data_IF_445618941602
#
_entry.id   IF_445618941602
#
_cell.length_a   1.000
_cell.length_b   1.000
_cell.length_c   1.000
_cell.angle_alpha   90.00
_cell.angle_beta   90.00
_cell.angle_gamma   90.00
#
_symmetry.space_group_name_H-M   'P 1'
#
loop_
_entity.id
_entity.type
_entity.pdbx_description
1 polymer ?
#
# COMPACT_ATOMS: atom_id res chain seq x y z
N UNK A 1 -7.89 -35.97 10.04
CA UNK A 1 -7.00 -35.89 9.26
C UNK A 1 -6.93 -34.63 9.08
N UNK A 2 -5.41 -33.67 9.25
CA UNK A 2 -5.63 -32.07 9.57
C UNK A 2 -4.81 -31.86 7.85
N UNK A 3 -5.71 -30.80 7.41
CA UNK A 3 -5.19 -30.73 6.17
C UNK A 3 -4.19 -30.24 6.01
N UNK A 4 -2.94 -30.31 6.55
CA UNK A 4 -1.72 -29.83 6.52
C UNK A 4 -0.75 -29.54 5.99
N UNK A 5 -0.74 -30.30 4.60
CA UNK A 5 0.90 -30.35 4.18
C UNK A 5 1.11 -30.02 2.91
N UNK A 6 0.09 -29.45 2.14
CA UNK A 6 0.72 -28.02 1.16
C UNK A 6 0.34 -27.00 1.29
N UNK A 7 1.33 -25.88 0.46
CA UNK A 7 1.64 -24.79 0.41
C UNK A 7 0.18 -24.02 -0.42
N UNK A 8 -0.36 -22.94 0.00
CA UNK A 8 -1.33 -22.26 -0.81
C UNK A 8 -0.95 -21.97 -2.22
N UNK A 9 -1.74 -21.99 -3.15
CA UNK A 9 -1.74 -22.13 -4.40
C UNK A 9 -1.64 -20.51 -4.68
N UNK A 10 -1.38 -20.35 -5.93
CA UNK A 10 -1.13 -18.58 -6.54
C UNK A 10 -3.23 -18.13 -6.53
N UNK A 11 -4.01 -18.95 -6.51
CA UNK A 11 -4.89 -19.07 -7.26
C UNK A 11 -5.96 -19.19 -5.51
N UNK A 12 -5.76 -19.45 -4.52
CA UNK A 12 -5.92 -20.00 -3.31
C UNK A 12 -5.82 -18.36 -2.91
N UNK A 13 -4.34 -17.91 -2.44
CA UNK A 13 -4.22 -16.41 -2.38
C UNK A 13 -4.99 -15.72 -2.67
N UNK A 14 -4.92 -15.21 -4.31
CA UNK A 14 -5.58 -14.19 -4.85
C UNK A 14 -7.19 -14.85 -4.50
N UNK A 15 -7.94 -15.82 -4.26
CA UNK A 15 -9.25 -15.55 -3.87
C UNK A 15 -9.40 -15.35 -2.12
N UNK A 16 -8.23 -15.36 -1.64
CA UNK A 16 -8.28 -15.20 0.12
C UNK A 16 -7.86 -13.48 -0.08
N UNK A 17 -6.91 -12.69 -1.02
CA UNK A 17 -6.72 -11.29 -1.36
C UNK A 17 -8.42 -10.63 -1.19
N UNK A 18 -9.26 -11.40 -2.37
CA UNK A 18 -9.57 -10.84 -3.20
C UNK A 18 -11.28 -10.75 -1.94
N UNK A 19 -11.35 -11.57 -1.32
CA UNK A 19 -12.34 -11.96 -0.39
C UNK A 19 -12.31 -10.40 0.79
N UNK A 20 -11.25 -10.19 1.27
CA UNK A 20 -10.71 -8.88 2.22
C UNK A 20 -11.00 -7.29 1.31
N UNK A 21 -10.58 -7.13 -0.24
CA UNK A 21 -10.86 -6.54 -1.02
C UNK A 21 -11.70 -5.93 -1.71
N UNK A 22 -12.54 -6.57 -1.85
CA UNK A 22 -14.29 -6.50 -2.41
C UNK A 22 -15.15 -7.24 -1.85
N UNK A 23 -15.34 -6.51 -0.10
CA UNK A 23 -15.87 -7.32 0.99
C UNK A 23 -17.22 -7.34 0.63
N UNK A 24 -17.43 -5.53 -0.11
CA UNK A 24 -19.21 -5.51 -0.47
C UNK A 24 -19.54 -5.52 -1.86
N UNK A 25 -21.08 -5.93 -1.95
CA UNK A 25 -21.47 -5.75 -3.60
C UNK A 25 -21.92 -4.12 -4.33
N UNK A 26 -21.22 -4.00 -5.06
CA UNK A 26 -21.31 -2.78 -5.77
C UNK A 26 -22.67 -2.07 -5.76
N UNK A 27 -23.94 -2.92 -5.55
CA UNK A 27 -25.13 -2.54 -5.60
C UNK A 27 -25.65 -1.73 -4.12
N UNK A 28 -25.24 -2.23 -3.34
CA UNK A 28 -24.80 -1.48 -1.64
C UNK A 28 -24.04 -0.43 -1.72
N UNK A 29 -23.22 -0.82 -1.97
CA UNK A 29 -21.61 1.08 -2.36
C UNK A 29 -22.96 2.11 -2.94
N UNK A 30 -23.17 1.24 -4.05
CA UNK A 30 -23.91 2.53 -4.66
C UNK A 30 -25.25 3.23 -4.13
N UNK A 31 -26.01 2.06 -3.56
CA UNK A 31 -27.19 3.10 -2.63
C UNK A 31 -26.72 3.33 -1.49
N UNK A 32 -25.86 2.91 -0.82
CA UNK A 32 -26.21 4.14 0.37
C UNK A 32 -24.84 5.06 -0.10
N UNK A 33 -24.22 5.36 -1.06
CA UNK A 33 -23.57 6.46 -1.03
C UNK A 33 -24.08 7.33 -1.90
N UNK A 34 -25.39 6.66 -2.46
CA UNK A 34 -26.27 7.92 -2.94
C UNK A 34 -27.34 8.76 -1.74
N UNK A 35 -27.56 7.80 -0.75
CA UNK A 35 -28.29 7.93 0.60
C UNK A 35 -27.73 9.01 1.50
N UNK A 36 -26.14 8.85 1.93
CA UNK A 36 -25.25 9.33 2.12
C UNK A 36 -25.23 10.99 1.29
N UNK A 37 -24.31 10.71 0.27
CA UNK A 37 -24.09 12.27 -0.64
C UNK A 37 -25.50 13.06 -0.53
N UNK A 38 -26.88 12.36 -1.30
CA UNK A 38 -27.85 13.27 -1.55
C UNK A 38 -28.76 13.20 -0.48
N UNK A 39 -28.60 12.10 0.75
CA UNK A 39 -29.97 12.59 1.95
C UNK A 39 -30.41 13.82 2.06
N UNK A 40 -31.11 14.32 2.21
CA UNK A 40 -31.39 15.65 3.22
C UNK A 40 -31.83 15.61 4.43
N UNK A 41 -31.71 13.81 4.98
CA UNK A 41 -31.76 13.80 6.50
C UNK A 41 -30.80 13.25 6.50
N UNK A 42 -30.06 14.20 7.68
CA UNK A 42 -29.20 13.57 8.46
C UNK A 42 -29.60 12.30 9.22
N UNK A 43 -30.18 11.66 9.87
CA UNK A 43 -30.85 10.17 10.53
C UNK A 43 -30.66 9.36 9.27
N UNK A 44 -31.59 9.49 8.13
CA UNK A 44 -30.92 9.03 6.86
C UNK A 44 -29.82 8.69 6.23
N UNK A 45 -28.55 9.68 6.01
CA UNK A 45 -27.50 9.40 5.84
C UNK A 45 -26.80 8.88 6.74
N UNK A 46 -27.05 9.01 8.83
CA UNK A 46 -25.99 8.64 9.34
C UNK A 46 -26.30 6.77 9.29
N UNK A 47 -27.67 6.85 9.00
CA UNK A 47 -28.17 5.21 8.95
C UNK A 47 -27.54 4.20 7.72
N UNK A 48 -27.79 4.98 6.36
CA UNK A 48 -26.68 4.51 5.55
C UNK A 48 -24.95 4.62 5.88
N UNK A 49 -24.61 5.51 6.28
CA UNK A 49 -23.28 5.34 6.27
C UNK A 49 -22.76 4.32 7.94
N UNK A 50 -23.70 4.22 8.12
CA UNK A 50 -23.87 2.92 9.42
C UNK A 50 -23.66 1.62 8.97
N UNK A 51 -24.72 1.47 8.35
CA UNK A 51 -24.50 0.00 7.50
C UNK A 51 -23.80 -0.47 6.46
N UNK A 52 -23.50 0.88 6.02
CA UNK A 52 -21.73 0.48 5.09
C UNK A 52 -20.90 -0.11 5.62
N UNK A 53 -20.35 0.50 6.65
CA UNK A 53 -19.17 0.31 8.01
C UNK A 53 -19.58 -0.86 8.47
N UNK A 54 -20.97 -1.40 8.90
CA UNK A 54 -20.99 -2.78 9.43
C UNK A 54 -21.79 -4.14 8.78
N UNK A 55 -22.29 -3.50 7.17
CA UNK A 55 -21.70 -4.84 6.61
C UNK A 55 -20.47 -4.74 5.78
N UNK A 56 -19.51 -3.85 5.52
CA UNK A 56 -17.94 -4.25 5.32
C UNK A 56 -17.32 -4.66 6.26
N UNK A 57 -17.86 -4.44 8.23
CA UNK A 57 -16.98 -5.26 9.19
C UNK A 57 -16.94 -6.44 9.24
N UNK A 58 -19.07 -6.81 8.77
CA UNK A 58 -19.28 -8.57 8.41
C UNK A 58 -18.35 -9.45 7.55
N UNK A 59 -18.44 -8.40 6.36
CA UNK A 59 -17.83 -9.35 5.34
C UNK A 59 -16.41 -9.71 5.90
N UNK A 60 -15.86 -8.82 6.51
CA UNK A 60 -14.41 -8.80 6.42
C UNK A 60 -14.19 -9.83 7.65
N UNK A 61 -15.57 -10.19 8.88
CA UNK A 61 -15.51 -11.62 9.72
C UNK A 61 -15.98 -12.61 8.63
N UNK A 62 -16.47 -12.40 7.90
CA UNK A 62 -17.04 -13.71 7.15
C UNK A 62 -15.46 -14.24 6.52
N UNK A 63 -14.66 -13.34 5.81
CA UNK A 63 -13.38 -13.20 5.08
C UNK A 63 -12.54 -14.43 5.82
N UNK A 64 -12.61 -13.91 7.22
CA UNK A 64 -11.90 -14.91 8.06
C UNK A 64 -12.14 -16.23 8.20
N UNK A 65 -12.95 -16.61 7.69
CA UNK A 65 -13.90 -17.87 7.97
C UNK A 65 -13.54 -18.65 6.48
N UNK A 66 -12.94 -18.25 5.50
CA UNK A 66 -13.11 -18.58 4.16
C UNK A 66 -11.87 -19.78 3.90
N UNK A 67 -12.02 -21.11 3.65
CA UNK A 67 -10.87 -22.15 3.51
C UNK A 67 -9.73 -21.34 3.18
N UNK A 68 -9.32 -20.75 2.02
CA UNK A 68 -8.02 -20.28 1.49
C UNK A 68 -7.24 -19.18 2.36
N UNK A 69 -8.05 -18.71 2.70
CA UNK A 69 -7.79 -17.33 4.25
C UNK A 69 -7.38 -18.07 4.99
N UNK A 70 -8.18 -19.33 6.29
CA UNK A 70 -7.45 -20.36 6.77
C UNK A 70 -6.73 -21.21 6.67
N UNK A 71 -6.32 -21.59 5.66
CA UNK A 71 -4.58 -22.25 4.79
C UNK A 71 -3.72 -21.04 5.06
N UNK A 72 -3.67 -19.97 5.12
CA UNK A 72 -2.67 -19.13 4.85
C UNK A 72 -2.38 -18.81 6.34
N UNK A 73 -3.83 -18.17 7.10
CA UNK A 73 -3.92 -17.40 8.29
C UNK A 73 -3.51 -18.07 9.76
N UNK A 74 -3.97 -19.35 9.29
CA UNK A 74 -4.03 -20.51 10.34
C UNK A 74 -2.51 -21.16 10.25
N UNK A 75 -1.54 -20.55 9.99
CA UNK A 75 -0.10 -21.15 10.17
C UNK A 75 0.08 -20.22 11.93
N UNK A 76 0.88 -21.41 12.62
CA UNK A 76 1.12 -21.22 14.21
C UNK A 76 2.25 -19.89 14.20
N UNK A 77 2.91 -19.86 12.95
CA UNK A 77 3.92 -18.74 13.23
C UNK A 77 3.47 -17.37 12.86
N UNK A 78 2.48 -17.41 11.07
CA UNK A 78 1.72 -16.20 11.11
C UNK A 78 0.78 -15.39 12.35
N UNK A 79 0.45 -16.35 12.82
CA UNK A 79 -0.63 -16.23 14.15
C UNK A 79 0.77 -15.98 15.13
N UNK A 80 1.47 -16.09 15.54
CA UNK A 80 2.81 -15.71 16.31
C UNK A 80 2.90 -14.30 16.08
N UNK A 81 2.96 -13.84 14.73
CA UNK A 81 3.49 -12.70 13.97
C UNK A 81 2.40 -11.53 14.47
N UNK A 82 1.18 -12.12 14.39
CA UNK A 82 -0.16 -10.99 14.69
C UNK A 82 0.08 -10.62 16.06
N UNK A 83 -0.08 -11.77 16.70
CA UNK A 83 0.39 -11.38 18.55
C UNK A 83 1.36 -10.38 18.77
N UNK A 84 2.61 -10.89 18.62
CA UNK A 84 3.35 -10.11 18.12
C UNK A 84 4.05 -8.31 18.21
N UNK A 85 3.41 -8.24 17.11
CA UNK A 85 2.97 -7.13 15.94
C UNK A 85 1.96 -6.25 16.65
N UNK A 86 1.20 -6.83 17.47
CA UNK A 86 -0.31 -6.45 17.92
C UNK A 86 -0.24 -5.61 19.75
N UNK A 87 0.50 -6.35 20.07
CA UNK A 87 0.54 -6.51 21.68
C UNK A 87 0.93 -5.13 22.27
N UNK A 88 0.80 -3.58 21.26
CA UNK A 88 0.84 -2.72 21.84
C UNK A 88 -0.11 -1.87 21.53
N UNK A 89 -1.20 -2.46 20.88
CA UNK A 89 -2.13 -1.66 20.24
C UNK A 89 -3.09 -1.62 21.07
N UNK A 90 -3.72 -0.22 21.65
CA UNK A 90 -4.60 -0.34 22.30
C UNK A 90 -6.34 -0.62 21.46
N UNK A 91 -7.06 -1.92 21.74
CA UNK A 91 -8.05 -1.91 21.33
C UNK A 91 -9.44 -1.00 21.56
N UNK A 92 -10.13 -0.58 20.68
CA UNK A 92 -11.43 0.16 20.77
C UNK A 92 -12.44 -0.96 20.43
N UNK A 93 -13.77 -1.03 21.23
CA UNK A 93 -14.75 -1.81 21.35
C UNK A 93 -15.32 -1.57 20.41
N UNK A 94 -16.31 -2.27 19.36
CA UNK A 94 -16.88 -2.54 18.46
C UNK A 94 -18.18 -1.67 18.26
N UNK A 95 -18.98 -1.35 19.20
CA UNK A 95 -20.26 -0.44 18.62
C UNK A 95 -19.28 1.32 18.74
N UNK A 96 -18.53 1.09 20.00
CA UNK A 96 -17.87 2.76 19.70
C UNK A 96 -17.12 3.00 18.56
N UNK A 97 -16.58 1.66 17.74
CA UNK A 97 -15.36 1.53 16.78
C UNK A 97 -16.56 2.11 15.23
N UNK A 98 -17.53 1.30 15.45
CA UNK A 98 -18.62 1.89 14.03
C UNK A 98 -19.18 3.29 14.20
N UNK A 99 -19.54 3.77 15.38
CA UNK A 99 -20.05 5.18 15.87
C UNK A 99 -18.76 6.26 15.12
N UNK A 100 -17.47 5.87 15.57
CA UNK A 100 -16.89 6.94 15.45
C UNK A 100 -15.98 6.96 13.75
N UNK A 101 -16.21 5.50 13.29
CA UNK A 101 -16.18 5.51 12.10
C UNK A 101 -17.23 5.62 10.70
N UNK A 102 -18.33 5.92 11.19
CA UNK A 102 -19.90 5.98 10.86
C UNK A 102 -19.62 8.36 10.66
N UNK A 103 -19.41 8.71 11.74
CA UNK A 103 -19.17 10.36 12.39
C UNK A 103 -18.20 10.65 11.17
N UNK A 104 -16.89 10.04 11.09
CA UNK A 104 -15.82 10.48 10.21
C UNK A 104 -15.57 10.28 8.81
N UNK A 105 -16.94 9.30 8.43
CA UNK A 105 -17.26 9.44 7.28
C UNK A 105 -18.28 10.64 6.88
N UNK A 106 -19.17 10.77 7.90
CA UNK A 106 -19.67 12.09 7.26
C UNK A 106 -19.12 13.02 7.52
N UNK A 107 -18.16 12.92 8.28
CA UNK A 107 -17.48 14.38 8.45
C UNK A 107 -16.28 14.74 7.08
N UNK A 108 -16.38 13.48 6.25
CA UNK A 108 -15.39 13.99 5.13
C UNK A 108 -16.25 14.73 4.35
N UNK A 109 -15.49 15.64 3.64
CA UNK A 109 -16.23 16.56 3.50
C UNK A 109 -16.84 16.49 1.17
N UNK A 110 -17.57 14.90 1.51
CA UNK A 110 -18.16 14.38 0.10
C UNK A 110 -19.44 15.69 0.43
N UNK A 111 -19.54 15.65 1.46
CA UNK A 111 -21.38 16.48 1.34
C UNK A 111 -20.71 18.56 1.01
N UNK A 112 -20.06 18.68 0.22
CA UNK A 112 -20.44 19.92 -0.85
C UNK A 112 -21.34 19.31 -2.09
N UNK A 113 -22.19 19.97 -2.28
CA UNK A 113 -23.18 19.87 -3.46
C UNK A 113 -22.54 20.12 -4.70
N UNK A 114 -21.38 20.10 -4.59
CA UNK A 114 -20.37 20.03 -6.17
C UNK A 114 -19.82 19.55 -6.60
N UNK A 115 -19.65 18.52 -6.05
CA UNK A 115 -18.52 17.19 -6.28
C UNK A 115 -19.93 16.72 -7.72
N UNK A 116 -18.93 16.03 -8.89
CA UNK A 116 -19.56 15.05 -9.88
C UNK A 116 -19.50 13.76 -9.09
N UNK A 117 -20.41 13.22 -9.77
CA UNK A 117 -21.16 12.09 -8.73
C UNK A 117 -20.08 10.77 -9.21
N UNK A 118 -19.16 11.06 -10.13
CA UNK A 118 -18.40 10.29 -10.65
C UNK A 118 -17.53 10.29 -9.17
N UNK A 119 -16.89 10.96 -8.78
CA UNK A 119 -15.90 11.33 -7.58
C UNK A 119 -16.42 10.78 -5.96
N UNK A 120 -17.72 11.00 -6.15
CA UNK A 120 -17.98 10.43 -4.59
C UNK A 120 -18.16 9.16 -4.33
N UNK A 121 -18.11 7.86 -5.33
CA UNK A 121 -18.27 6.80 -4.74
C UNK A 121 -16.70 6.81 -5.08
N UNK A 122 -15.63 6.47 -5.48
CA UNK A 122 -14.39 6.39 -4.96
C UNK A 122 -14.03 7.27 -3.85
N UNK A 123 -14.49 7.94 -3.40
CA UNK A 123 -13.81 8.85 -1.68
C UNK A 123 -14.36 8.25 -0.85
N UNK A 124 -15.91 7.70 -1.14
CA UNK A 124 -16.64 6.71 0.08
C UNK A 124 -15.79 5.50 0.11
N UNK A 125 -15.45 4.86 -0.96
CA UNK A 125 -14.90 3.54 -1.07
C UNK A 125 -13.31 3.65 -0.59
N UNK A 126 -12.63 4.73 -0.46
CA UNK A 126 -11.04 5.17 -0.03
C UNK A 126 -11.16 5.42 1.41
N UNK A 127 -12.82 6.17 1.83
CA UNK A 127 -13.05 6.18 3.32
C UNK A 127 -12.60 5.37 4.20
N UNK A 128 -14.08 3.88 3.39
CA UNK A 128 -13.78 2.85 3.61
C UNK A 128 -12.55 1.47 4.29
N UNK A 129 -11.82 1.77 3.07
CA UNK A 129 -10.63 1.23 3.32
C UNK A 129 -9.61 1.77 4.33
N UNK A 130 -10.02 2.91 4.25
CA UNK A 130 -8.90 4.17 5.73
C UNK A 130 -9.63 3.18 7.04
N UNK A 131 -10.89 2.90 7.00
CA UNK A 131 -11.17 2.79 8.46
C UNK A 131 -11.53 0.78 8.61
N UNK A 132 -10.84 0.07 7.62
CA UNK A 132 -10.75 -0.86 7.92
C UNK A 132 -9.59 -1.38 9.56
N UNK A 133 -10.60 -2.53 9.93
CA UNK A 133 -10.03 -2.89 11.23
C UNK A 133 -8.74 -3.50 10.39
N UNK A 134 -7.42 -2.76 11.56
CA UNK A 134 -6.18 -2.96 11.55
C UNK A 134 -5.75 -4.41 11.39
N UNK A 135 -6.18 -5.35 11.75
CA UNK A 135 -6.01 -7.20 11.58
C UNK A 135 -6.04 -7.30 10.03
N UNK A 136 -7.46 -6.67 9.83
CA UNK A 136 -8.10 -6.86 8.33
C UNK A 136 -6.77 -6.34 7.45
N UNK A 137 -6.10 -5.18 7.55
CA UNK A 137 -5.21 -4.16 6.56
C UNK A 137 -3.59 -5.28 6.86
N UNK A 138 -3.15 -5.93 7.95
CA UNK A 138 -2.01 -6.36 8.60
C UNK A 138 -2.21 -7.84 7.71
N UNK A 139 -3.24 -8.53 7.43
CA UNK A 139 -3.95 -9.94 6.73
C UNK A 139 -3.60 -9.62 5.02
N UNK A 140 -3.98 -8.66 4.45
CA UNK A 140 -4.10 -8.01 3.16
C UNK A 140 -2.54 -8.31 3.18
N UNK A 141 -1.45 -7.20 3.45
CA UNK A 141 -0.15 -7.06 3.16
C UNK A 141 0.42 -8.04 3.20
N UNK A 142 0.12 -8.83 4.81
CA UNK A 142 1.04 -10.06 4.74
C UNK A 142 0.87 -10.80 3.81
N UNK A 143 -0.66 -11.53 3.54
CA UNK A 143 -0.97 -12.82 1.92
C UNK A 143 -0.25 -12.38 1.17
N UNK A 144 -0.14 -10.70 0.28
CA UNK A 144 0.23 -10.36 -0.53
C UNK A 144 1.73 -10.34 -0.49
N UNK A 145 2.52 -10.22 0.44
CA UNK A 145 3.83 -10.37 0.46
C UNK A 145 4.12 -12.07 0.42
N UNK A 146 3.31 -12.85 1.18
CA UNK A 146 3.72 -14.53 1.29
C UNK A 146 2.99 -14.94 0.08
N UNK A 147 2.35 -14.42 -0.94
CA UNK A 147 1.97 -14.83 -2.43
C UNK A 147 3.24 -14.08 -3.32
N UNK A 148 3.76 -12.89 -3.53
CA UNK A 148 4.85 -12.37 -3.64
C UNK A 148 6.27 -13.39 -3.61
N UNK A 149 6.25 -13.60 -1.92
CA UNK A 149 6.95 -14.99 -2.25
C UNK A 149 7.92 -16.20 -2.80
N UNK A 150 5.92 -16.66 -2.46
CA UNK A 150 5.86 -17.97 -3.22
C UNK A 150 5.86 -18.28 -4.53
N UNK A 151 5.23 -17.39 -5.15
CA UNK A 151 4.78 -17.45 -6.58
C UNK A 151 4.94 -16.41 -7.58
N UNK A 152 6.14 -15.38 -7.28
CA UNK A 152 6.65 -14.64 -7.62
C UNK A 152 7.70 -14.58 -8.21
N UNK A 153 8.94 -15.35 -9.12
CA UNK A 153 9.95 -16.02 -8.91
C UNK A 153 10.81 -14.80 -9.37
N UNK A 154 10.08 -13.64 -10.44
CA UNK A 154 10.76 -12.50 -11.13
C UNK A 154 10.78 -11.49 -10.26
N UNK A 155 9.73 -11.32 -8.90
CA UNK A 155 9.71 -10.19 -7.85
C UNK A 155 10.97 -9.33 -7.60
N UNK A 156 11.91 -10.20 -6.86
CA UNK A 156 13.12 -9.79 -6.93
C UNK A 156 14.11 -8.63 -8.47
N UNK A 157 13.96 -9.83 -9.19
CA UNK A 157 14.71 -9.22 -10.19
C UNK A 157 14.12 -7.82 -11.10
N UNK A 158 12.36 -8.13 -11.03
CA UNK A 158 11.68 -6.73 -11.43
C UNK A 158 12.11 -5.84 -10.51
N UNK A 159 12.10 -5.39 -9.17
CA UNK A 159 12.27 -4.63 -8.41
C UNK A 159 13.47 -4.22 -8.34
N UNK A 160 14.40 -4.58 -8.26
CA UNK A 160 15.62 -4.06 -8.91
C UNK A 160 15.99 -3.93 -10.10
N UNK A 161 15.27 -4.03 -11.33
CA UNK A 161 15.61 -3.62 -12.59
C UNK A 161 14.57 -1.79 -12.82
N UNK A 162 13.60 -1.74 -12.04
CA UNK A 162 12.96 -0.93 -11.77
C UNK A 162 13.56 0.46 -10.72
N UNK A 163 14.74 0.02 -9.90
CA UNK A 163 15.55 0.64 -9.22
C UNK A 163 16.69 1.54 -9.70
N UNK A 164 17.46 0.28 -10.36
CA UNK A 164 18.41 0.83 -11.66
C UNK A 164 17.82 1.34 -12.58
N UNK A 165 16.93 1.17 -13.20
CA UNK A 165 16.08 2.74 -14.33
C UNK A 165 15.58 3.44 -13.31
N UNK A 166 15.63 3.86 -12.13
CA UNK A 166 15.00 4.97 -11.52
C UNK A 166 16.61 5.60 -11.53
N UNK A 167 17.77 5.22 -10.79
CA UNK A 167 19.02 5.75 -10.94
C UNK A 167 19.42 6.08 -12.11
N UNK A 168 19.14 5.26 -13.22
CA UNK A 168 19.69 5.96 -14.81
C UNK A 168 18.77 7.58 -15.19
N UNK A 169 17.76 7.21 -14.64
CA UNK A 169 16.65 8.48 -14.79
C UNK A 169 16.87 9.56 -14.00
N UNK A 170 17.78 9.39 -12.81
CA UNK A 170 17.99 10.77 -11.78
C UNK A 170 19.20 11.04 -12.55
N UNK A 171 20.02 10.03 -13.20
CA UNK A 171 21.71 10.92 -13.56
C UNK A 171 21.27 11.43 -14.90
N UNK A 172 20.45 11.00 -15.43
CA UNK A 172 19.86 11.93 -17.03
C UNK A 172 19.52 13.32 -16.64
N UNK A 173 18.51 13.46 -15.55
CA UNK A 173 18.18 14.68 -15.35
C UNK A 173 19.16 15.56 -14.77
N UNK A 174 20.38 14.71 -14.04
CA UNK A 174 21.87 16.09 -13.29
C UNK A 174 22.35 16.41 -14.97
N UNK A 175 22.51 14.88 -15.77
CA UNK A 175 23.21 15.20 -16.85
C UNK A 175 22.59 16.96 -17.73
N UNK A 176 21.10 16.44 -17.72
CA UNK A 176 20.02 17.83 -18.53
C UNK A 176 20.50 18.83 -17.78
N UNK A 177 20.01 18.74 -16.89
CA UNK A 177 20.66 20.38 -16.00
C UNK A 177 21.87 20.72 -16.15
N UNK A 178 23.44 19.93 -16.10
CA UNK A 178 24.20 20.22 -16.06
C UNK A 178 24.15 21.13 -17.37
N UNK A 179 23.62 20.27 -19.01
CA UNK A 179 23.75 20.72 -20.11
C UNK A 179 23.05 21.93 -20.38
N UNK A 180 22.10 22.42 -19.98
CA UNK A 180 21.16 24.11 -20.06
C UNK A 180 21.70 24.71 -19.30
N UNK A 181 23.19 24.93 -17.94
CA UNK A 181 23.69 25.55 -17.50
C UNK A 181 24.99 25.90 -18.36
N UNK A 182 25.55 24.79 -19.03
CA UNK A 182 26.74 25.17 -19.80
C UNK A 182 25.90 25.83 -20.95
N UNK A 183 24.98 25.57 -20.99
CA UNK A 183 24.01 26.30 -22.71
C UNK A 183 24.00 27.71 -22.12
N UNK A 184 23.64 28.02 -21.36
CA UNK A 184 23.19 29.44 -20.35
C UNK A 184 24.41 29.95 -20.63
N UNK A 185 25.38 29.20 -20.05
CA UNK A 185 26.88 30.06 -20.27
C UNK A 185 27.10 30.47 -21.47
N UNK A 186 27.39 29.79 -22.17
CA UNK A 186 28.09 29.99 -23.25
C UNK A 186 26.79 31.08 -24.17
N UNK A 187 25.68 31.20 -24.01
CA UNK A 187 25.14 32.12 -24.39
C UNK A 187 25.36 33.61 -24.03
N UNK A 188 25.59 33.72 -22.70
CA UNK A 188 26.32 34.56 -21.75
C UNK A 188 27.54 34.90 -22.44
N UNK A 189 28.40 34.26 -22.49
CA UNK A 189 30.13 34.62 -23.43
C UNK A 189 29.88 34.53 -24.48
N UNK A 190 29.27 34.11 -25.46
CA UNK A 190 29.42 34.58 -26.58
C UNK A 190 28.59 36.27 -27.13
N UNK A 191 28.00 36.88 -26.57
CA UNK A 191 27.47 38.05 -26.25
C UNK A 191 25.97 37.71 -27.33
N UNK A 192 25.40 36.73 -27.44
CA UNK A 192 24.60 36.68 -28.19
C UNK A 192 22.97 37.57 -27.74
N UNK A 193 22.49 38.35 -28.90
CA UNK A 193 21.77 39.26 -28.63
C UNK A 193 20.41 38.40 -27.33
N UNK A 194 20.06 39.39 -26.82
CA UNK A 194 19.20 37.95 -25.59
C UNK A 194 17.80 38.12 -26.17
N UNK A 195 17.15 37.69 -27.12
CA UNK A 195 16.16 37.55 -27.79
C UNK A 195 15.49 36.45 -27.41
N UNK A 196 14.42 36.89 -26.60
CA UNK A 196 13.50 35.50 -26.20
C UNK A 196 13.24 34.70 -24.90
N UNK A 197 14.50 34.54 -24.20
CA UNK A 197 14.24 34.01 -22.67
C UNK A 197 15.33 34.91 -21.13
N UNK A 198 14.10 35.96 -20.87
CA UNK A 198 15.46 36.74 -19.61
C UNK A 198 16.03 35.56 -18.49
N UNK A 199 17.44 35.56 -18.23
CA UNK A 199 17.87 34.78 -17.74
C UNK A 199 16.98 34.11 -16.71
N UNK A 200 16.47 35.03 -15.98
CA UNK A 200 15.58 34.76 -15.09
C UNK A 200 14.44 33.71 -15.00
N UNK A 201 13.87 33.78 -16.10
CA UNK A 201 12.75 32.73 -16.63
C UNK A 201 13.13 31.41 -17.39
N UNK A 202 14.63 31.23 -17.66
CA UNK A 202 15.27 29.90 -18.29
C UNK A 202 15.51 29.36 -16.92
N UNK A 203 16.72 30.08 -15.72
CA UNK A 203 16.96 29.49 -14.54
C UNK A 203 15.62 29.32 -13.87
N UNK A 204 14.61 30.38 -14.19
CA UNK A 204 13.13 29.62 -13.31
C UNK A 204 12.42 28.31 -13.83
N UNK A 205 12.35 28.32 -14.99
CA UNK A 205 12.08 26.66 -15.52
C UNK A 205 12.72 25.31 -15.67
N UNK A 206 13.98 25.74 -15.56
CA UNK A 206 15.31 24.65 -14.75
C UNK A 206 14.94 24.08 -13.46
N UNK A 207 15.13 25.26 -12.59
CA UNK A 207 14.87 24.96 -11.29
C UNK A 207 13.49 24.76 -10.53
N UNK A 208 12.20 24.81 -11.76
CA UNK A 208 10.98 24.35 -11.93
C UNK A 208 10.95 22.78 -11.67
N UNK A 209 11.27 22.50 -13.49
CA UNK A 209 11.36 20.98 -14.08
C UNK A 209 12.23 20.21 -12.84
N UNK A 210 14.15 20.72 -12.78
CA UNK A 210 14.60 19.93 -11.75
C UNK A 210 14.04 19.34 -10.58
N UNK A 211 14.06 20.20 -9.67
CA UNK A 211 13.08 20.55 -8.65
C UNK A 211 11.58 19.67 -8.74
N UNK A 212 10.77 19.47 -9.79
CA UNK A 212 9.73 18.68 -9.99
C UNK A 212 10.18 17.32 -10.02
N UNK A 213 11.14 17.18 -10.80
CA UNK A 213 11.23 15.52 -11.68
C UNK A 213 12.17 14.83 -10.10
N UNK A 214 12.86 16.18 -9.54
CA UNK A 214 13.73 15.57 -8.52
C UNK A 214 12.84 15.03 -7.11
N UNK A 215 11.51 15.79 -6.71
CA UNK A 215 10.86 15.48 -6.14
C UNK A 215 10.09 14.20 -6.00
N UNK A 216 9.26 14.11 -7.23
CA UNK A 216 8.87 12.66 -8.15
C UNK A 216 9.46 11.53 -8.15
N UNK A 217 10.89 11.70 -8.13
CA UNK A 217 12.03 10.58 -8.33
C UNK A 217 11.83 10.04 -7.21
N UNK A 218 12.30 11.05 -5.93
CA UNK A 218 12.19 11.01 -4.33
C UNK A 218 11.24 9.85 -4.18
N UNK A 219 9.69 10.47 -4.42
CA UNK A 219 9.04 9.35 -3.97
C UNK A 219 8.86 8.39 -4.44
N UNK A 220 9.55 7.99 -6.10
CA UNK A 220 9.41 6.49 -6.56
C UNK A 220 10.26 6.27 -5.29
N UNK A 221 11.43 6.34 -4.99
CA UNK A 221 12.35 6.10 -4.77
C UNK A 221 12.22 5.71 -3.46
N UNK A 222 10.72 6.10 -2.85
CA UNK A 222 10.50 5.75 -1.56
C UNK A 222 9.07 4.76 -2.00
N UNK A 223 8.67 4.83 -2.88
CA UNK A 223 8.32 3.01 -3.02
C UNK A 223 8.86 1.81 -3.37
N UNK A 224 10.12 1.93 -4.18
CA UNK A 224 11.04 0.47 -4.30
C UNK A 224 11.68 0.24 -3.26
N UNK A 225 12.09 -1.57 -2.87
CA UNK A 225 12.88 -1.47 -1.95
C UNK A 225 14.33 -1.36 -1.95
N UNK A 226 15.01 -1.30 -1.25
CA UNK A 226 16.50 -1.41 -1.30
C UNK A 226 17.02 -2.27 -2.32
N UNK A 227 18.01 -1.86 -2.73
CA UNK A 227 18.61 -2.28 -3.69
C UNK A 227 18.71 -4.37 -3.46
N UNK A 228 18.28 -5.47 -3.39
CA UNK A 228 18.56 -6.61 -2.94
C UNK A 228 19.34 -7.22 -3.46
N UNK A 229 20.54 -7.29 -3.21
CA UNK A 229 21.23 -9.03 -3.82
C UNK A 229 21.06 -10.53 -4.13
N UNK A 230 21.26 -10.64 -5.39
CA UNK A 230 20.45 -11.26 -6.39
C UNK A 230 21.17 -12.99 -5.64
N UNK A 231 21.47 -12.97 -4.33
CA UNK A 231 21.70 -14.27 -3.74
C UNK A 231 20.67 -14.79 -3.03
N UNK A 232 21.02 -16.19 -2.47
CA UNK A 232 19.84 -17.73 -1.89
C UNK A 232 18.78 -16.56 -1.09
N UNK A 233 19.32 -15.61 -0.46
CA UNK A 233 18.58 -15.25 0.69
C UNK A 233 17.55 -13.92 -0.03
N UNK A 234 17.44 -13.72 -1.19
CA UNK A 234 16.96 -12.21 -1.75
C UNK A 234 15.16 -12.12 -1.75
N UNK A 235 14.72 -12.79 -1.82
CA UNK A 235 13.47 -13.20 -1.81
C UNK A 235 12.83 -13.23 0.01
N UNK A 236 13.94 -13.66 0.52
CA UNK A 236 13.64 -13.13 2.30
C UNK A 236 13.56 -12.06 2.30
N UNK A 237 14.60 -11.65 2.02
CA UNK A 237 14.99 -9.85 2.36
C UNK A 237 13.71 -9.47 1.34
N UNK A 238 13.25 -9.76 0.26
CA UNK A 238 12.22 -8.71 0.18
C UNK A 238 10.90 -9.52 0.94
N UNK A 239 10.47 -10.01 1.44
CA UNK A 239 9.57 -10.23 2.28
C UNK A 239 9.62 -9.80 3.58
N UNK A 240 10.82 -9.54 4.60
CA UNK A 240 11.26 -8.75 5.18
C UNK A 240 11.11 -7.54 5.32
N UNK A 241 11.17 -6.81 3.60
CA UNK A 241 10.78 -5.35 3.80
C UNK A 241 9.74 -4.95 3.41
N UNK A 242 8.84 -5.91 2.61
CA UNK A 242 7.04 -5.96 2.75
C UNK A 242 6.65 -5.84 4.26
N UNK A 243 7.43 -6.49 5.22
CA UNK A 243 6.33 -6.95 6.33
C UNK A 243 7.32 -5.70 7.09
N UNK A 244 8.58 -5.09 6.82
CA UNK A 244 8.50 -3.86 7.68
C UNK A 244 8.04 -2.76 7.01
N UNK A 245 7.67 -2.29 5.79
CA UNK A 245 6.62 -1.52 5.25
C UNK A 245 4.84 -1.87 6.01
N UNK A 246 4.36 -2.77 5.97
CA UNK A 246 3.17 -3.28 6.58
C UNK A 246 3.32 -3.11 8.27
N UNK A 247 4.02 -2.99 8.97
CA UNK A 247 4.34 -2.60 10.46
C UNK A 247 4.78 -1.31 10.46
N UNK A 248 5.46 -0.43 9.82
CA UNK A 248 6.20 0.85 9.90
C UNK A 248 4.77 1.87 9.70
N UNK A 249 3.78 1.27 8.68
CA UNK A 249 2.65 2.07 8.23
C UNK A 249 1.74 1.64 9.82
N UNK A 250 1.20 0.60 9.87
CA UNK A 250 0.04 -0.13 10.27
C UNK A 250 0.43 0.15 12.10
N UNK A 251 1.41 -0.07 12.64
CA UNK A 251 1.90 -0.12 14.26
C UNK A 251 2.73 0.97 14.39
N UNK A 252 3.15 2.16 13.66
CA UNK A 252 3.94 3.35 13.79
C UNK A 252 4.91 2.54 14.17
N UNK A 253 5.87 1.13 14.02
CA UNK A 253 7.00 0.64 14.60
C UNK A 253 7.15 -0.27 13.41
N UNK A 254 8.20 -0.94 13.64
CA UNK A 254 8.98 -1.85 12.21
C UNK A 254 8.70 -3.71 12.97
N UNK A 255 8.25 -3.53 14.48
CA UNK A 255 7.81 -4.83 15.12
C UNK A 255 8.85 -6.40 14.33
N UNK A 256 10.18 -5.93 14.79
CA UNK A 256 11.49 -7.43 14.09
C UNK A 256 10.67 -8.42 14.85
N UNK A 257 10.41 -8.48 16.05
CA UNK A 257 10.37 -9.97 16.32
C UNK A 257 8.97 -10.44 15.88
N UNK A 258 8.33 -10.03 14.89
CA UNK A 258 7.05 -10.39 14.27
C UNK A 258 7.08 -10.65 13.16
N UNK A 259 8.39 -10.00 12.68
CA UNK A 259 9.05 -10.25 10.68
C UNK A 259 9.54 -11.86 11.45
N UNK A 260 10.57 -11.67 12.41
CA UNK A 260 11.62 -12.95 12.90
C UNK A 260 10.32 -14.54 12.86
N UNK A 261 9.23 -14.33 13.99
CA UNK A 261 8.45 -15.04 13.76
C UNK A 261 7.89 -15.53 12.12
N UNK A 262 7.08 -14.73 11.58
CA UNK A 262 6.74 -14.86 10.10
C UNK A 262 7.62 -15.77 9.54
N UNK A 263 9.41 -15.31 9.20
CA UNK A 263 10.13 -16.76 8.60
C UNK A 263 10.05 -17.88 9.12
N UNK A 264 9.37 -18.26 10.17
CA UNK A 264 8.98 -19.70 10.50
C UNK A 264 7.94 -19.82 10.21
N UNK A 265 7.30 -19.30 8.80
CA UNK A 265 5.93 -19.74 8.45
C UNK A 265 6.54 -20.61 7.55
N UNK A 266 5.03 -21.99 7.19
CA UNK A 266 6.00 -22.85 6.44
C UNK A 266 5.86 -22.42 5.30
N UNK A 267 7.10 -23.38 4.83
CA UNK A 267 7.82 -23.09 3.48
C UNK A 267 8.74 -21.64 3.02
N UNK A 268 8.59 -20.92 4.14
CA UNK A 268 9.63 -19.97 4.05
C UNK A 268 10.94 -20.31 4.73
N UNK A 269 12.13 -19.92 3.91
CA UNK A 269 13.95 -19.88 4.41
C UNK A 269 14.16 -19.52 5.60
N UNK A 270 14.06 -19.97 6.82
CA UNK A 270 14.31 -19.39 8.42
C UNK A 270 15.82 -18.70 7.81
N UNK A 271 15.70 -17.54 8.39
CA UNK A 271 16.98 -16.56 8.74
C UNK A 271 17.41 -16.53 10.22
N UNK A 272 18.63 -16.40 10.71
CA UNK A 272 18.71 -16.32 12.41
C UNK A 272 18.64 -14.79 12.96
N UNK A 273 18.34 -14.46 13.86
CA UNK A 273 17.19 -13.58 14.41
C UNK A 273 18.42 -11.78 14.19
N UNK A 274 19.35 -12.16 14.86
CA UNK A 274 20.48 -11.29 14.44
C UNK A 274 20.33 -10.15 13.12
N UNK A 275 20.29 -11.47 11.84
CA UNK A 275 20.41 -10.75 10.60
C UNK A 275 18.91 -10.56 10.40
N UNK A 276 17.92 -10.43 10.82
CA UNK A 276 16.39 -10.25 11.10
C UNK A 276 16.51 -8.90 11.28
N UNK A 277 16.97 -8.54 12.78
CA UNK A 277 17.46 -7.37 13.10
C UNK A 277 17.83 -6.51 12.82
N UNK A 278 19.03 -6.67 12.35
CA UNK A 278 20.01 -5.64 11.08
C UNK A 278 19.04 -5.51 10.20
N UNK A 279 18.49 -6.15 9.45
CA UNK A 279 17.74 -5.81 8.03
C UNK A 279 16.71 -4.93 8.54
N UNK A 280 16.25 -5.59 9.43
CA UNK A 280 14.85 -4.34 9.84
C UNK A 280 15.21 -3.14 9.74
N UNK A 281 16.25 -2.87 11.04
CA UNK A 281 17.19 -1.54 11.49
C UNK A 281 17.27 -1.14 9.90
N UNK A 282 18.05 -1.56 9.13
CA UNK A 282 18.51 -1.00 7.79
C UNK A 282 17.38 -0.52 6.82
N UNK A 283 16.07 -1.31 6.90
CA UNK A 283 15.03 -0.63 6.13
C UNK A 283 14.11 0.75 6.85
N UNK A 284 13.85 0.27 8.76
CA UNK A 284 13.24 1.19 9.26
C UNK A 284 13.32 2.85 8.84
N UNK A 285 14.46 3.23 8.01
CA UNK A 285 14.79 4.59 7.92
C UNK A 285 13.63 5.12 6.40
N UNK A 286 13.49 3.67 5.71
CA UNK A 286 12.92 4.33 4.35
C UNK A 286 11.43 3.66 4.80
N UNK A 287 10.60 2.95 5.56
CA UNK A 287 9.28 2.26 5.44
C UNK A 287 8.42 3.09 6.81
N UNK A 288 8.73 4.29 7.55
CA UNK A 288 8.30 4.88 8.52
C UNK A 288 6.85 5.33 8.89
N UNK A 289 6.44 5.58 7.34
CA UNK A 289 5.01 6.22 7.21
C UNK A 289 4.59 5.54 5.55
N UNK A 290 4.85 4.37 4.98
CA UNK A 290 4.60 3.85 4.08
C UNK A 290 3.26 2.77 3.72
N UNK A 291 3.16 2.51 5.27
CA UNK A 291 2.05 1.22 5.44
C UNK A 291 0.40 1.20 4.52
N UNK A 292 -0.28 2.73 5.29
CA UNK A 292 -1.56 3.07 4.99
C UNK A 292 -1.63 2.99 3.14
N UNK A 293 -0.60 3.99 2.69
CA UNK A 293 -0.49 4.15 1.30
C UNK A 293 -0.45 3.04 0.39
N UNK A 294 0.15 1.82 1.04
CA UNK A 294 0.91 0.91 0.47
C UNK A 294 0.10 -0.25 0.38
N UNK A 295 -1.55 -0.24 1.64
CA UNK A 295 -2.43 -0.95 1.78
C UNK A 295 -3.22 -0.43 0.88
N UNK A 296 -3.70 0.58 0.58
CA UNK A 296 -4.12 1.13 -0.78
C UNK A 296 -3.61 1.07 -2.00
N UNK A 297 -2.71 1.15 -2.41
CA UNK A 297 -2.12 0.52 -3.21
C UNK A 297 -2.29 -0.95 -4.11
N UNK A 298 -2.15 -1.68 -2.76
CA UNK A 298 -2.56 -3.01 -3.21
C UNK A 298 -4.07 -3.73 -3.15
N UNK A 299 -4.81 -2.68 -2.87
CA UNK A 299 -6.33 -2.64 -2.94
C UNK A 299 -6.68 -2.82 -4.04
N UNK A 300 -5.82 -1.58 -4.39
CA UNK A 300 -6.46 -0.84 -6.39
C UNK A 300 -6.06 -2.17 -7.03
N UNK A 301 -4.51 -2.33 -7.39
CA UNK A 301 -4.11 -3.39 -8.02
C UNK A 301 -5.09 -4.53 -7.65
N UNK A 302 -5.38 -4.73 -6.75
CA UNK A 302 -5.83 -6.26 -6.70
C UNK A 302 -7.58 -6.49 -7.31
N UNK A 303 -8.23 -4.88 -7.32
CA UNK A 303 -9.46 -4.71 -7.69
C UNK A 303 -9.18 -4.36 -9.38
N UNK A 304 -8.66 -3.93 -9.69
CA UNK A 304 -8.17 -3.78 -11.30
C UNK A 304 -7.99 -5.01 -11.78
N UNK A 305 -6.78 -5.81 -11.15
CA UNK A 305 -6.73 -7.26 -12.01
C UNK A 305 -7.64 -7.98 -11.89
N UNK A 306 -9.15 -8.08 -11.04
CA UNK A 306 -10.19 -8.88 -10.62
C UNK A 306 -11.10 -8.04 -11.19
N UNK A 307 -11.35 -6.83 -11.68
CA UNK A 307 -12.16 -6.12 -12.85
C UNK A 307 -11.48 -6.72 -14.93
N UNK A 308 -10.41 -7.11 -14.78
CA UNK A 308 -10.07 -7.29 -15.81
C UNK A 308 -10.06 -9.10 -16.37
N UNK A 309 -10.03 -9.84 -14.90
CA UNK A 309 -10.29 -10.68 -15.36
C UNK A 309 -11.92 -11.38 -15.54
N UNK A 310 -12.98 -10.36 -15.04
CA UNK A 310 -14.50 -10.52 -15.74
C UNK A 310 -14.71 -10.07 -16.65
N UNK A 311 -13.48 -9.59 -17.49
CA UNK A 311 -14.34 -8.79 -18.75
C UNK A 311 -13.72 -10.02 -19.94
N UNK A 312 -12.66 -11.09 -19.55
CA UNK A 312 -12.46 -12.14 -20.79
C UNK A 312 -13.49 -13.48 -20.89
#
# INVERSE_FOLDING_TARGET
>A
MTPLERLPTREEFDQALLAFVKPLEDALIADCTRRIAYGQDEELRRAAATTLLYEQWKAHQAAFDIESVQLVLGDPAIVSAWNSASRSVKWISGASAIERATQSLLDTKIVSLDYPADWIEPTIRQTLDERTALKTKWCVMTMAALREYFHDEGAVSRMNAARNRLDELQSAVRSGASAIREITQMVIDENASPTVLSDDAAEEAEGRIVRSLHLKMAQLNKTLPPTIRQGETARERLLMYRMCVAHGGLFRSQKPTAVYELLHARGVRTLDRRNVDRACQSFATRTKTRGPSEYRRLIEQIRQTSAGAARR
#
